data_IF_172077761171
#
_entry.id   IF_172077761171
#
_cell.length_a   1.000
_cell.length_b   1.000
_cell.length_c   1.000
_cell.angle_alpha   90.00
_cell.angle_beta   90.00
_cell.angle_gamma   90.00
#
_symmetry.space_group_name_H-M   'P 1'
#
loop_
_entity.id
_entity.type
_entity.pdbx_description
1 polymer ?
#
# COMPACT_ATOMS: atom_id res chain seq x y z
N UNK A 1 32.05 88.55 16.67
CA UNK A 1 30.98 89.61 15.61
C UNK A 1 31.30 89.51 14.38
N UNK A 2 30.21 89.29 13.53
CA UNK A 2 29.72 89.25 12.34
C UNK A 2 29.47 87.95 12.47
N UNK A 3 28.48 87.01 11.55
CA UNK A 3 27.26 87.76 10.87
C UNK A 3 26.87 86.39 9.58
N UNK A 4 25.01 86.98 9.96
CA UNK A 4 24.07 85.92 9.62
C UNK A 4 24.51 85.54 7.96
N UNK A 5 23.78 83.69 7.35
CA UNK A 5 22.97 84.10 6.34
C UNK A 5 22.77 82.51 6.34
N UNK A 6 21.25 82.21 6.42
CA UNK A 6 20.43 81.76 5.32
C UNK A 6 20.64 81.02 4.27
N UNK A 7 20.50 79.71 3.99
CA UNK A 7 19.82 79.29 2.71
C UNK A 7 19.09 77.60 2.37
N UNK A 8 18.41 77.59 2.51
CA UNK A 8 17.93 76.33 1.15
C UNK A 8 17.99 74.55 2.44
N UNK A 9 17.02 74.37 2.50
CA UNK A 9 15.44 73.75 1.80
C UNK A 9 15.91 72.71 0.73
N UNK A 10 16.46 71.39 0.83
CA UNK A 10 16.25 70.35 0.21
C UNK A 10 15.35 69.51 0.79
N UNK A 11 14.24 68.91 0.39
CA UNK A 11 13.29 68.13 1.12
C UNK A 11 13.71 66.73 0.44
N UNK A 12 14.04 65.87 1.10
CA UNK A 12 14.57 64.26 0.71
C UNK A 12 13.60 63.68 0.80
N UNK A 13 13.14 63.40 -0.82
CA UNK A 13 11.52 63.06 -0.78
C UNK A 13 12.30 61.46 -1.27
N UNK A 14 11.81 60.79 -0.22
CA UNK A 14 11.89 59.02 0.19
C UNK A 14 11.15 58.49 -1.02
N UNK A 15 11.47 58.14 -1.86
CA UNK A 15 11.30 56.74 -2.67
C UNK A 15 10.87 55.71 -1.80
N UNK A 16 9.69 55.60 -1.28
CA UNK A 16 9.42 53.96 -1.08
C UNK A 16 9.25 53.45 -1.72
N UNK A 17 9.84 53.14 -2.96
CA UNK A 17 9.47 51.91 -4.08
C UNK A 17 7.92 50.41 -3.24
N UNK A 18 7.62 50.72 -3.40
CA UNK A 18 5.92 49.74 -2.62
C UNK A 18 6.02 48.88 -3.25
N UNK A 19 7.13 47.65 -2.81
CA UNK A 19 7.45 46.44 -3.59
C UNK A 19 5.60 45.91 -3.58
N UNK A 20 4.71 45.54 -4.14
CA UNK A 20 3.08 45.08 -4.16
C UNK A 20 3.33 43.78 -4.25
N UNK A 21 4.07 42.91 -3.50
CA UNK A 21 4.40 41.62 -3.38
C UNK A 21 2.93 41.19 -3.82
N UNK A 22 2.33 40.39 -4.94
CA UNK A 22 1.26 39.87 -5.26
C UNK A 22 1.37 38.65 -4.37
N UNK A 23 0.86 38.32 -3.39
CA UNK A 23 0.63 37.39 -2.60
C UNK A 23 -0.71 36.45 -3.18
N UNK A 24 -0.24 35.85 -4.58
CA UNK A 24 -1.26 35.02 -5.40
C UNK A 24 -1.78 34.00 -4.22
N UNK A 25 -3.37 34.13 -3.63
CA UNK A 25 -3.77 33.02 -3.25
C UNK A 25 -3.54 31.85 -3.69
N UNK A 26 -3.22 31.33 -2.87
CA UNK A 26 -2.39 29.29 -3.30
C UNK A 26 -3.51 28.92 -2.48
N UNK A 27 -4.66 28.21 -3.36
CA UNK A 27 -5.10 27.68 -2.71
C UNK A 27 -4.78 26.38 -1.96
N UNK A 28 -5.22 25.92 -0.77
CA UNK A 28 -4.50 24.80 0.05
C UNK A 28 -4.61 23.90 -0.55
N UNK A 29 -3.37 23.04 -0.20
CA UNK A 29 -3.44 21.79 -1.54
C UNK A 29 -4.35 20.81 -0.67
N UNK A 30 -4.78 20.13 -1.83
CA UNK A 30 -5.86 19.01 -1.47
C UNK A 30 -5.31 18.63 -0.62
N UNK A 31 -6.50 17.67 0.25
CA UNK A 31 -5.83 16.81 1.40
C UNK A 31 -5.33 15.63 0.60
N UNK A 32 -4.04 15.35 1.29
CA UNK A 32 -3.39 13.71 0.46
C UNK A 32 -4.16 12.59 0.50
N UNK A 33 -4.26 11.95 -0.36
CA UNK A 33 -5.33 10.74 -0.40
C UNK A 33 -4.60 10.37 1.09
N UNK A 34 -5.62 8.98 2.21
CA UNK A 34 -5.29 8.32 2.64
C UNK A 34 -4.46 7.18 2.20
N UNK A 35 -2.97 6.58 3.22
CA UNK A 35 -2.13 5.92 2.56
C UNK A 35 -2.75 4.52 2.21
N UNK A 36 -2.62 4.03 1.63
CA UNK A 36 -2.59 3.00 0.93
C UNK A 36 -2.69 1.45 1.90
N UNK A 37 -3.56 0.93 2.71
CA UNK A 37 -2.71 0.10 3.85
C UNK A 37 -2.54 -1.22 3.39
N UNK A 38 -2.18 -1.40 1.81
CA UNK A 38 -1.55 -3.09 1.67
C UNK A 38 -0.24 -2.38 0.92
N UNK A 39 0.19 -1.40 0.64
CA UNK A 39 1.45 -0.50 0.22
C UNK A 39 2.99 -1.53 0.76
N UNK A 40 2.71 -1.52 1.87
CA UNK A 40 3.88 -2.33 2.70
C UNK A 40 3.96 -4.11 2.54
N UNK A 41 2.98 -4.62 1.99
CA UNK A 41 2.69 -5.98 1.43
C UNK A 41 3.13 -5.99 0.22
N UNK A 42 2.50 -4.99 -0.65
CA UNK A 42 3.22 -4.82 -2.31
C UNK A 42 4.17 -3.88 -2.40
N UNK A 43 5.30 -4.14 -1.52
CA UNK A 43 6.71 -3.20 -1.72
C UNK A 43 7.00 -4.24 -2.74
N UNK A 44 7.66 -3.40 -3.39
CA UNK A 44 8.34 -3.91 -4.83
C UNK A 44 10.14 -4.09 -4.34
N UNK A 45 11.13 -3.38 -3.63
CA UNK A 45 11.69 -3.40 -3.20
C UNK A 45 12.19 -4.49 -2.20
N UNK A 46 11.23 -5.46 -1.64
CA UNK A 46 11.56 -6.45 -0.52
C UNK A 46 10.62 -8.06 -1.10
N UNK A 47 11.28 -8.79 -0.70
CA UNK A 47 10.46 -10.13 -0.51
C UNK A 47 10.40 -10.55 0.27
N UNK A 48 8.44 -10.27 0.64
CA UNK A 48 8.24 -10.93 1.36
C UNK A 48 7.92 -12.10 2.03
N UNK A 49 8.04 -12.38 3.39
CA UNK A 49 7.49 -13.51 3.77
C UNK A 49 6.18 -14.35 4.15
N UNK A 50 5.66 -14.88 3.34
CA UNK A 50 4.49 -15.41 3.89
C UNK A 50 4.61 -17.12 4.40
N UNK A 51 3.85 -17.18 5.32
CA UNK A 51 3.83 -18.67 6.05
C UNK A 51 2.01 -18.98 5.89
N UNK A 52 2.21 -20.24 5.59
CA UNK A 52 0.43 -20.84 5.37
C UNK A 52 0.64 -21.89 6.50
N UNK A 53 0.23 -21.77 7.17
CA UNK A 53 0.18 -23.36 8.17
C UNK A 53 -1.40 -24.43 7.57
N UNK A 54 -1.11 -25.33 7.58
CA UNK A 54 -2.74 -26.22 6.99
C UNK A 54 -2.27 -27.39 8.08
N UNK A 55 -3.37 -28.76 7.94
CA UNK A 55 -3.50 -29.85 8.24
C UNK A 55 -2.43 -30.53 7.65
N UNK A 56 -1.64 -32.18 7.71
CA UNK A 56 -0.55 -32.52 6.35
C UNK A 56 -1.54 -33.28 5.26
N UNK A 57 -2.68 -33.76 5.85
CA UNK A 57 -3.64 -34.45 5.19
C UNK A 57 -4.25 -33.49 4.25
N UNK A 58 -4.75 -32.20 4.44
CA UNK A 58 -5.61 -31.25 3.28
C UNK A 58 -4.15 -31.11 2.32
N UNK A 59 -3.01 -30.32 2.83
CA UNK A 59 -2.15 -29.69 1.56
C UNK A 59 -1.76 -31.29 0.95
N UNK A 60 -1.75 -32.56 1.35
CA UNK A 60 -1.66 -33.65 0.44
C UNK A 60 -2.85 -33.67 -0.72
N UNK A 61 -3.58 -33.52 -0.12
CA UNK A 61 -4.97 -33.92 -1.28
C UNK A 61 -5.24 -32.44 -1.94
N UNK A 62 -4.84 -31.33 -1.82
CA UNK A 62 -4.32 -30.65 -2.55
C UNK A 62 -3.00 -30.39 -3.54
N UNK A 63 -2.35 -31.14 -3.60
CA UNK A 63 -1.47 -31.50 -4.49
C UNK A 63 -1.74 -33.11 -4.79
N UNK A 64 -2.49 -34.01 -4.28
CA UNK A 64 -2.60 -34.55 -5.56
C UNK A 64 -3.97 -34.35 -6.36
N UNK A 65 -4.95 -33.63 -5.92
CA UNK A 65 -6.08 -33.07 -6.71
C UNK A 65 -5.66 -31.72 -7.53
N UNK A 66 -4.42 -30.98 -7.67
CA UNK A 66 -4.20 -29.80 -7.85
C UNK A 66 -5.00 -29.08 -9.20
N UNK A 67 -5.69 -29.91 -9.75
CA UNK A 67 -6.70 -29.81 -10.89
C UNK A 67 -8.04 -28.93 -10.32
N UNK A 68 -8.54 -29.37 -9.21
CA UNK A 68 -9.82 -29.31 -8.48
C UNK A 68 -9.49 -27.44 -8.03
N UNK A 69 -10.56 -26.92 -7.49
CA UNK A 69 -11.00 -26.06 -6.91
C UNK A 69 -11.63 -25.98 -5.71
N UNK A 70 -11.55 -26.92 -4.96
CA UNK A 70 -11.63 -27.53 -3.79
C UNK A 70 -10.69 -26.79 -2.76
N UNK A 71 -11.35 -25.74 -1.68
CA UNK A 71 -11.04 -25.17 -0.55
C UNK A 71 -10.64 -25.54 0.47
N UNK A 72 -9.24 -25.74 1.30
CA UNK A 72 -8.97 -26.34 2.28
C UNK A 72 -8.57 -25.50 3.29
N UNK A 73 -9.09 -25.06 4.38
CA UNK A 73 -8.75 -24.39 5.76
C UNK A 73 -7.09 -24.27 5.79
N UNK A 74 -6.47 -22.77 6.44
CA UNK A 74 -4.99 -22.79 6.76
C UNK A 74 -5.52 -21.37 7.64
N UNK A 75 -4.23 -21.28 8.11
CA UNK A 75 -3.73 -20.26 8.82
C UNK A 75 -2.57 -19.32 7.93
N UNK A 76 -2.82 -18.23 7.97
CA UNK A 76 -2.60 -17.60 7.07
C UNK A 76 -1.31 -16.30 7.98
N UNK A 77 0.00 -16.51 7.60
CA UNK A 77 1.15 -15.30 8.57
C UNK A 77 2.24 -14.26 7.99
N UNK A 78 1.40 -13.35 7.76
CA UNK A 78 2.74 -11.94 7.40
C UNK A 78 2.66 -11.06 8.86
N UNK A 79 4.27 -10.96 8.54
CA UNK A 79 4.83 -10.11 9.66
C UNK A 79 4.43 -10.73 11.19
N UNK A 80 3.57 -9.85 12.16
CA UNK A 80 2.97 -10.33 13.35
C UNK A 80 1.78 -10.74 12.98
N UNK A 81 1.18 -10.28 11.87
CA UNK A 81 -0.12 -10.61 11.40
C UNK A 81 -0.81 -11.98 11.06
N UNK A 82 -1.66 -12.26 11.70
CA UNK A 82 -2.06 -13.95 11.80
C UNK A 82 -3.73 -14.07 11.46
N UNK A 83 -4.07 -14.98 10.34
CA UNK A 83 -5.57 -14.48 9.88
C UNK A 83 -5.58 -16.17 10.08
N UNK A 84 -6.66 -16.85 11.11
CA UNK A 84 -7.55 -18.35 10.76
C UNK A 84 -8.48 -18.10 10.19
N UNK A 85 -9.13 -19.56 10.01
CA UNK A 85 -9.75 -20.04 8.87
C UNK A 85 -9.74 -19.43 7.88
N UNK A 86 -8.85 -19.08 7.07
CA UNK A 86 -8.78 -18.81 5.52
C UNK A 86 -8.69 -19.88 4.94
N UNK A 87 -8.96 -19.94 3.66
CA UNK A 87 -9.14 -20.53 2.57
C UNK A 87 -8.10 -20.94 1.75
N UNK A 88 -7.50 -21.99 1.04
CA UNK A 88 -6.41 -21.68 0.05
C UNK A 88 -7.13 -22.77 -1.04
N UNK A 89 -6.41 -22.84 -2.25
CA UNK A 89 -6.87 -23.56 -3.27
C UNK A 89 -5.91 -23.30 -4.54
N UNK A 90 -5.69 -24.61 -5.40
CA UNK A 90 -5.17 -24.91 -6.20
C UNK A 90 -5.84 -23.64 -7.26
N UNK A 91 -4.56 -22.86 -8.16
CA UNK A 91 -5.16 -21.58 -8.88
C UNK A 91 -4.46 -21.77 -10.09
N UNK A 92 -4.47 -21.77 -11.53
CA UNK A 92 -4.61 -21.81 -13.05
C UNK A 92 -5.33 -22.28 -13.83
N UNK A 93 -5.23 -22.62 -14.83
CA UNK A 93 -5.55 -23.40 -15.99
C UNK A 93 -4.23 -24.40 -16.54
N UNK A 94 -3.47 -23.75 -18.00
CA UNK A 94 -2.45 -24.50 -17.78
C UNK A 94 -1.33 -24.72 -17.08
N UNK A 95 -1.08 -23.69 -16.08
CA UNK A 95 -0.13 -23.98 -14.85
C UNK A 95 -0.32 -24.28 -13.74
N UNK A 96 -1.21 -24.80 -13.62
CA UNK A 96 -1.30 -26.10 -12.38
C UNK A 96 -0.43 -26.77 -12.30
N UNK A 97 0.06 -27.10 -10.78
CA UNK A 97 1.10 -28.59 -10.47
C UNK A 97 0.50 -29.18 -8.82
N UNK A 98 0.72 -30.16 -8.91
CA UNK A 98 1.06 -30.76 -7.63
C UNK A 98 2.01 -31.10 -7.07
N UNK A 99 3.22 -30.75 -7.91
CA UNK A 99 4.63 -30.36 -7.22
C UNK A 99 5.05 -28.67 -6.42
N UNK A 100 4.82 -28.08 -7.24
CA UNK A 100 4.09 -26.74 -6.87
C UNK A 100 3.15 -25.63 -7.05
N UNK A 101 2.74 -25.87 -6.35
CA UNK A 101 0.79 -25.32 -6.72
C UNK A 101 0.88 -23.55 -6.93
N UNK A 102 0.28 -23.30 -7.77
CA UNK A 102 -0.32 -21.97 -7.86
C UNK A 102 -0.85 -21.91 -6.65
N UNK A 103 -1.22 -21.41 -6.06
CA UNK A 103 -2.49 -20.72 -4.74
C UNK A 103 -2.86 -19.18 -5.52
N UNK A 104 -4.57 -19.40 -4.66
CA UNK A 104 -5.61 -18.60 -4.79
C UNK A 104 -5.48 -18.80 -3.17
N UNK A 105 -5.33 -17.48 -2.05
CA UNK A 105 -5.49 -17.30 -0.63
C UNK A 105 -6.87 -16.39 -0.56
N UNK A 106 -7.84 -17.20 -0.18
CA UNK A 106 -8.90 -16.19 -0.21
C UNK A 106 -8.91 -16.07 1.82
N UNK A 107 -9.15 -14.78 2.05
CA UNK A 107 -9.22 -14.46 4.12
C UNK A 107 -10.42 -14.67 4.29
N UNK A 108 -11.72 -14.34 3.40
CA UNK A 108 -13.07 -14.65 3.81
C UNK A 108 -13.45 -15.79 3.49
N UNK A 109 -13.26 -16.77 3.47
CA UNK A 109 -13.49 -18.16 2.54
C UNK A 109 -14.47 -18.61 3.77
N UNK A 110 -14.04 -18.87 4.86
CA UNK A 110 -14.29 -19.78 6.05
C UNK A 110 -14.66 -18.44 7.27
N UNK A 111 -14.99 -17.21 6.89
CA UNK A 111 -14.77 -16.57 7.87
C UNK A 111 -15.50 -14.69 6.82
N UNK A 112 -16.91 -15.26 6.67
CA UNK A 112 -17.49 -13.77 5.84
C UNK A 112 -16.96 -12.14 6.69
N UNK A 113 -16.71 -11.36 5.74
CA UNK A 113 -15.87 -10.38 6.14
C UNK A 113 -14.63 -10.36 6.45
N UNK A 114 -13.74 -11.77 6.92
CA UNK A 114 -12.57 -11.42 7.58
C UNK A 114 -11.79 -10.18 6.12
N UNK A 115 -10.65 -9.62 6.69
CA UNK A 115 -10.07 -8.86 5.44
C UNK A 115 -8.33 -8.99 5.95
N UNK A 116 -7.58 -9.37 4.96
CA UNK A 116 -5.91 -8.78 5.26
C UNK A 116 -5.53 -6.95 4.76
N UNK A 117 -4.91 -6.54 5.61
CA UNK A 117 -4.70 -5.18 5.57
C UNK A 117 -5.94 -4.24 4.99
N UNK A 118 -7.10 -4.69 5.87
CA UNK A 118 -8.19 -3.86 6.08
C UNK A 118 -9.12 -4.14 5.02
N UNK A 119 -8.12 -4.26 3.40
CA UNK A 119 -9.39 -4.12 2.49
C UNK A 119 -9.23 -5.70 1.17
N UNK A 120 -8.07 -6.29 1.30
CA UNK A 120 -7.79 -7.16 0.54
C UNK A 120 -8.63 -8.73 0.92
N UNK A 121 -9.44 -8.97 0.13
CA UNK A 121 -10.13 -10.45 0.07
C UNK A 121 -9.19 -11.80 -0.56
N UNK A 122 -8.08 -11.49 -0.77
CA UNK A 122 -7.37 -12.92 -1.67
C UNK A 122 -6.58 -12.28 -2.07
N UNK A 123 -5.52 -12.88 -2.03
CA UNK A 123 -4.37 -13.12 -3.13
C UNK A 123 -3.88 -14.56 -3.69
N UNK A 124 -2.91 -13.74 -4.85
CA UNK A 124 -2.02 -15.11 -5.51
C UNK A 124 -1.40 -15.00 -5.27
N UNK A 125 -1.04 -16.26 -4.84
CA UNK A 125 0.91 -16.81 -5.13
C UNK A 125 1.20 -17.51 -6.49
N UNK A 126 1.84 -16.80 -7.84
CA UNK A 126 1.97 -17.86 -8.86
C UNK A 126 3.15 -18.46 -8.51
N UNK A 127 3.03 -20.04 -8.75
CA UNK A 127 4.37 -20.87 -9.44
C UNK A 127 5.45 -20.68 -9.99
N UNK A 128 5.18 -19.90 -11.31
CA UNK A 128 6.16 -19.12 -12.37
C UNK A 128 6.80 -20.39 -13.07
N UNK A 129 5.58 -21.55 -13.52
CA UNK A 129 6.01 -22.80 -14.15
C UNK A 129 5.28 -22.17 -15.51
N UNK A 130 4.78 -21.23 -15.91
CA UNK A 130 5.19 -20.56 -17.30
C UNK A 130 5.39 -19.63 -17.80
#
# INVERSE_FOLDING_TARGET
MRLRTLGGGFVLACLVLLNAARTAAQSPPAPEPPPDPTAGFFNDDVIQEVRLTLNSKDWTALKTNFQSNTYYPCQFTWQSVTLKNIGIRSRGNGSRSGTKPGLRVDFDHYAPGQRFQTVLKSVVLRNNTQ
#
